data_IF_362016061590
#
_entry.id   IF_362016061590
#
_cell.length_a   1.000
_cell.length_b   1.000
_cell.length_c   1.000
_cell.angle_alpha   90.00
_cell.angle_beta   90.00
_cell.angle_gamma   90.00
#
_symmetry.space_group_name_H-M   'P 1'
#
loop_
_entity.id
_entity.type
_entity.pdbx_description
1 polymer ?
#
# COMPACT_ATOMS: atom_id res chain seq x y z
N UNK A 1 -29.56 -19.94 10.22
CA UNK A 1 -28.54 -20.54 9.02
C UNK A 1 -28.15 -19.44 8.53
N UNK A 2 -26.38 -19.05 9.41
CA UNK A 2 -25.44 -18.10 8.51
C UNK A 2 -24.87 -19.06 7.16
N UNK A 3 -25.40 -18.72 6.59
CA UNK A 3 -25.02 -18.94 5.30
C UNK A 3 -23.63 -19.56 4.84
N UNK A 4 -24.17 -21.05 4.29
CA UNK A 4 -23.04 -21.76 3.77
C UNK A 4 -22.16 -20.84 2.29
N UNK A 5 -22.94 -20.27 1.47
CA UNK A 5 -22.86 -19.95 0.50
C UNK A 5 -21.85 -18.29 0.49
N UNK A 6 -21.47 -17.86 1.66
CA UNK A 6 -20.44 -16.82 2.40
C UNK A 6 -19.52 -17.60 1.96
N UNK A 7 -19.06 -18.88 2.52
CA UNK A 7 -18.08 -19.37 3.23
C UNK A 7 -17.30 -19.90 1.59
N UNK A 8 -18.29 -20.48 1.13
CA UNK A 8 -17.89 -21.50 -0.15
C UNK A 8 -17.35 -20.00 -1.36
N UNK A 9 -17.91 -19.01 -1.27
CA UNK A 9 -17.68 -17.94 -2.30
C UNK A 9 -16.57 -17.07 -1.61
N UNK A 10 -16.00 -17.10 -0.40
CA UNK A 10 -14.85 -16.57 -0.12
C UNK A 10 -13.80 -17.88 -0.15
N UNK A 11 -13.82 -19.20 -0.14
CA UNK A 11 -13.04 -19.95 -0.25
C UNK A 11 -12.34 -19.30 -2.31
N UNK A 12 -13.59 -19.46 -3.43
CA UNK A 12 -13.23 -19.24 -4.38
C UNK A 12 -12.75 -17.94 -5.03
N UNK A 13 -12.96 -16.95 -4.09
CA UNK A 13 -12.38 -15.71 -4.43
C UNK A 13 -11.13 -15.81 -4.10
N UNK A 14 -10.84 -16.59 -2.77
CA UNK A 14 -9.13 -16.44 -2.41
C UNK A 14 -8.18 -17.13 -3.25
N UNK A 15 -9.27 -18.40 -3.69
CA UNK A 15 -8.37 -19.27 -5.27
C UNK A 15 -7.65 -18.24 -5.92
N UNK A 16 -8.96 -17.69 -6.73
CA UNK A 16 -9.08 -16.94 -8.24
C UNK A 16 -7.51 -15.62 -7.76
N UNK A 17 -7.58 -14.99 -6.67
CA UNK A 17 -6.98 -14.40 -6.09
C UNK A 17 -5.41 -14.76 -6.33
N UNK A 18 -4.96 -15.94 -5.82
CA UNK A 18 -4.13 -16.12 -5.74
C UNK A 18 -3.36 -17.60 -7.06
N UNK A 19 -4.48 -17.58 -8.11
CA UNK A 19 -4.11 -17.88 -9.33
C UNK A 19 -4.05 -16.77 -10.25
N UNK A 20 -4.07 -15.58 -9.74
CA UNK A 20 -3.59 -14.71 -11.14
C UNK A 20 -2.58 -14.58 -11.18
N UNK A 21 -1.75 -14.17 -12.03
CA UNK A 21 -0.56 -14.82 -12.65
C UNK A 21 0.16 -12.69 -12.32
N UNK A 22 -0.93 -11.73 -12.57
CA UNK A 22 -0.34 -10.57 -12.47
C UNK A 22 -0.24 -9.85 -11.14
N UNK A 23 -1.18 -10.10 -10.13
CA UNK A 23 -0.89 -9.61 -8.92
C UNK A 23 -0.25 -10.44 -7.90
N UNK A 24 0.28 -12.05 -8.47
CA UNK A 24 1.42 -12.74 -7.58
C UNK A 24 2.90 -11.90 -8.25
N UNK A 25 2.85 -11.47 -9.34
CA UNK A 25 4.29 -11.21 -9.81
C UNK A 25 4.54 -9.79 -9.30
N UNK A 26 3.20 -8.76 -9.15
CA UNK A 26 3.44 -7.78 -8.56
C UNK A 26 3.64 -8.10 -7.19
N UNK A 27 3.06 -8.40 -6.30
CA UNK A 27 3.52 -8.86 -4.70
C UNK A 27 5.04 -9.20 -4.33
N UNK A 28 5.04 -10.28 -5.47
CA UNK A 28 6.30 -10.82 -5.49
C UNK A 28 7.69 -10.08 -5.52
N UNK A 29 7.63 -8.90 -6.68
CA UNK A 29 8.04 -7.76 -6.71
C UNK A 29 8.19 -7.00 -5.26
N UNK A 30 7.16 -6.65 -4.44
CA UNK A 30 6.96 -6.06 -3.48
C UNK A 30 7.67 -6.36 -2.34
N UNK A 31 7.56 -8.11 -2.32
CA UNK A 31 8.55 -8.70 -1.93
C UNK A 31 10.03 -8.41 -1.67
N UNK A 32 10.37 -8.31 -2.84
CA UNK A 32 11.53 -8.74 -3.14
C UNK A 32 11.86 -7.22 -3.12
N UNK A 33 11.47 -5.95 -3.13
CA UNK A 33 11.68 -4.68 -2.65
C UNK A 33 12.01 -4.31 -1.22
N UNK A 34 11.05 -5.12 -0.12
CA UNK A 34 11.16 -4.72 1.02
C UNK A 34 12.47 -5.59 1.59
N UNK A 35 12.55 -7.03 1.11
CA UNK A 35 13.64 -7.37 1.20
C UNK A 35 14.80 -6.57 0.99
N UNK A 36 14.93 -5.84 0.03
CA UNK A 36 16.44 -5.05 -0.36
C UNK A 36 16.23 -3.79 0.48
N UNK A 37 14.91 -3.22 1.22
CA UNK A 37 15.03 -1.71 1.67
C UNK A 37 15.41 -2.44 3.27
N UNK A 38 15.12 -3.05 3.75
CA UNK A 38 15.33 -3.99 5.07
C UNK A 38 16.87 -4.05 5.21
N UNK A 39 17.66 -5.10 4.00
CA UNK A 39 18.72 -4.82 3.86
C UNK A 39 20.31 -3.94 3.70
N UNK A 40 19.67 -3.05 3.65
CA UNK A 40 20.68 -1.69 4.07
C UNK A 40 20.36 -1.52 5.59
N UNK A 41 19.80 -1.76 6.22
CA UNK A 41 19.79 -1.29 7.92
C UNK A 41 19.67 -2.26 8.40
N UNK A 42 19.37 -3.85 8.02
CA UNK A 42 19.57 -5.26 9.15
C UNK A 42 20.50 -5.44 8.73
N UNK A 43 21.16 -6.63 9.86
CA UNK A 43 21.99 -7.41 9.49
C UNK A 43 21.95 -8.83 8.11
N UNK A 44 22.90 -8.39 7.05
CA UNK A 44 22.64 -9.13 6.40
C UNK A 44 21.52 -10.63 6.24
N UNK A 45 22.07 -11.83 7.21
CA UNK A 45 22.30 -13.16 7.29
C UNK A 45 20.59 -13.12 8.17
N UNK A 46 19.86 -11.82 8.55
CA UNK A 46 18.49 -11.45 9.50
C UNK A 46 17.51 -11.50 8.70
N UNK A 47 17.31 -10.95 7.50
CA UNK A 47 16.57 -10.37 6.48
C UNK A 47 15.45 -12.09 6.14
N UNK A 48 14.50 -11.84 6.50
CA UNK A 48 13.91 -13.09 5.94
C UNK A 48 12.11 -13.00 6.04
N UNK A 49 11.83 -13.83 4.79
CA UNK A 49 10.17 -13.68 4.53
C UNK A 49 9.56 -14.49 5.62
N UNK A 50 8.97 -14.39 6.73
CA UNK A 50 8.11 -14.98 7.82
C UNK A 50 6.95 -15.56 7.40
N UNK A 51 6.02 -14.71 6.69
CA UNK A 51 4.90 -15.15 5.83
C UNK A 51 5.04 -14.44 4.30
N UNK A 52 4.61 -15.25 3.81
CA UNK A 52 4.61 -15.29 2.35
C UNK A 52 3.45 -15.81 1.57
N UNK A 53 2.40 -14.67 0.58
CA UNK A 53 1.33 -14.37 0.39
C UNK A 53 0.10 -15.39 0.99
N UNK A 54 -0.06 -14.91 2.40
CA UNK A 54 -1.20 -15.07 3.25
C UNK A 54 -2.25 -13.65 2.36
N UNK A 55 -3.47 -14.83 2.55
CA UNK A 55 -4.46 -13.81 2.61
C UNK A 55 -5.25 -13.43 3.65
N UNK A 56 -5.30 -12.46 3.84
CA UNK A 56 -6.01 -11.63 4.65
C UNK A 56 -7.35 -10.76 4.35
N UNK A 57 -8.51 -11.29 5.27
CA UNK A 57 -9.75 -10.73 4.76
C UNK A 57 -9.89 -9.40 5.93
N UNK A 58 -10.24 -8.56 5.64
CA UNK A 58 -10.99 -7.14 6.08
C UNK A 58 -12.42 -6.94 5.61
N UNK A 59 -12.78 -6.22 6.40
CA UNK A 59 -14.47 -6.02 6.13
C UNK A 59 -15.09 -6.21 4.86
N UNK A 60 -14.65 -5.66 3.89
CA UNK A 60 -15.12 -5.66 2.49
C UNK A 60 -13.89 -6.20 1.32
N UNK A 61 -13.09 -6.83 1.79
CA UNK A 61 -12.11 -6.74 0.99
C UNK A 61 -10.96 -7.79 1.41
N UNK A 62 -10.39 -8.43 0.09
CA UNK A 62 -8.99 -9.70 0.45
C UNK A 62 -7.94 -9.39 -0.18
N UNK A 63 -6.88 -9.56 0.60
CA UNK A 63 -5.56 -8.75 -0.05
C UNK A 63 -4.56 -10.15 0.22
N UNK A 64 -3.45 -10.22 -0.75
CA UNK A 64 -2.05 -10.79 -0.48
C UNK A 64 -1.61 -9.89 0.46
N UNK A 65 -0.93 -11.03 1.38
CA UNK A 65 0.21 -10.14 2.61
C UNK A 65 1.13 -11.12 2.80
N UNK A 66 2.28 -10.45 2.57
CA UNK A 66 3.37 -10.67 3.20
C UNK A 66 4.21 -9.90 3.59
N UNK A 67 5.00 -10.93 4.97
CA UNK A 67 5.78 -10.27 6.24
C UNK A 67 7.32 -10.35 5.78
N UNK A 68 8.43 -9.20 5.82
CA UNK A 68 9.42 -9.52 6.01
C UNK A 68 9.87 -8.97 7.58
N UNK A 69 11.06 -9.54 7.68
CA UNK A 69 11.60 -9.21 9.16
C UNK A 69 12.98 -8.84 9.01
N UNK A 70 13.69 -8.50 9.81
CA UNK A 70 14.82 -8.14 10.09
C UNK A 70 15.47 -7.77 11.47
N UNK A 71 16.68 -8.25 11.57
CA UNK A 71 17.08 -7.35 12.96
C UNK A 71 17.64 -6.22 12.55
N UNK A 72 17.62 -4.92 12.85
CA UNK A 72 18.40 -3.83 12.84
C UNK A 72 19.89 -3.65 13.25
N UNK A 73 20.58 -3.49 12.45
CA UNK A 73 21.88 -2.99 12.95
C UNK A 73 22.32 -1.97 14.04
N UNK A 74 22.61 -2.81 14.95
CA UNK A 74 23.02 -1.93 16.46
C UNK A 74 23.86 -0.38 15.90
N UNK A 75 24.18 0.22 15.20
CA UNK A 75 24.47 1.52 14.70
C UNK A 75 23.58 2.38 13.51
N UNK A 76 22.28 1.54 13.65
CA UNK A 76 21.19 2.15 12.99
C UNK A 76 20.29 2.61 13.82
N UNK A 77 19.47 3.63 14.00
CA UNK A 77 18.28 4.62 14.49
C UNK A 77 16.99 3.84 13.78
N UNK A 78 15.49 4.03 14.74
CA UNK A 78 14.49 3.76 13.34
C UNK A 78 14.45 5.02 12.46
N UNK A 79 15.06 6.31 12.62
CA UNK A 79 14.61 7.26 11.21
C UNK A 79 15.93 6.48 10.12
N UNK A 80 16.78 5.72 10.53
CA UNK A 80 17.67 4.69 9.34
C UNK A 80 16.41 4.04 8.84
N UNK A 81 16.40 3.24 9.50
CA UNK A 81 14.89 2.37 8.99
C UNK A 81 13.71 2.97 7.83
N UNK A 82 13.49 3.92 8.80
CA UNK A 82 12.54 4.81 8.10
C UNK A 82 12.79 5.13 7.11
N UNK A 83 14.12 5.93 6.53
CA UNK A 83 14.49 5.91 5.49
C UNK A 83 15.12 4.74 4.46
N UNK A 84 14.79 4.38 4.75
CA UNK A 84 15.28 2.91 3.86
C UNK A 84 14.63 2.69 3.23
N UNK A 85 13.08 2.20 3.54
CA UNK A 85 11.67 2.03 3.46
C UNK A 85 11.01 2.96 2.63
N UNK A 86 11.25 4.45 3.19
CA UNK A 86 10.63 5.44 2.22
C UNK A 86 11.33 5.80 0.97
N UNK A 87 10.85 6.05 0.20
CA UNK A 87 9.33 6.28 -0.22
C UNK A 87 9.03 4.95 -0.20
N UNK A 88 7.36 4.45 0.07
CA UNK A 88 7.37 3.25 0.09
C UNK A 88 7.30 2.65 -1.97
N UNK A 89 7.90 1.30 -2.00
CA UNK A 89 7.68 1.14 -3.23
C UNK A 89 6.67 0.74 -4.07
N UNK A 90 5.33 0.18 -3.24
CA UNK A 90 3.80 0.50 -3.73
C UNK A 90 3.05 1.59 -4.27
N UNK A 91 3.54 2.68 -3.80
CA UNK A 91 3.63 4.09 -4.36
C UNK A 91 4.27 4.71 -5.31
N UNK A 92 5.61 3.91 -5.36
CA UNK A 92 6.80 4.67 -6.46
C UNK A 92 7.04 4.21 -7.48
N UNK A 93 7.23 2.56 -7.40
CA UNK A 93 7.65 1.41 -8.23
C UNK A 93 9.53 0.99 -8.32
N UNK A 94 9.61 0.15 -8.91
CA UNK A 94 11.50 -0.27 -8.82
C UNK A 94 11.62 -0.28 -10.37
N UNK A 95 13.36 0.03 -10.24
CA UNK A 95 13.79 0.75 -9.14
C UNK A 95 13.26 2.35 -8.46
N UNK A 96 13.26 2.60 -7.92
CA UNK A 96 12.27 3.84 -6.70
C UNK A 96 13.10 4.93 -7.40
N UNK A 97 14.70 5.35 -7.63
CA UNK A 97 15.38 6.52 -8.35
C UNK A 97 14.36 6.74 -9.83
N UNK A 98 14.24 5.53 -10.38
CA UNK A 98 13.76 5.73 -12.08
C UNK A 98 12.50 6.01 -12.24
N UNK A 99 11.60 5.03 -11.31
CA UNK A 99 10.23 5.54 -10.75
C UNK A 99 9.92 6.45 -10.22
N UNK A 100 10.46 7.64 -9.56
CA UNK A 100 9.94 9.01 -9.01
C UNK A 100 10.52 9.75 -10.23
N UNK A 101 11.70 9.57 -11.01
CA UNK A 101 11.57 10.89 -12.27
C UNK A 101 10.58 10.45 -12.81
N UNK A 102 9.82 9.33 -13.22
CA UNK A 102 8.60 9.04 -14.22
C UNK A 102 7.97 9.65 -13.35
N UNK A 103 7.38 9.73 -12.53
CA UNK A 103 6.34 10.35 -11.65
C UNK A 103 6.60 11.92 -11.71
N UNK A 104 7.72 12.40 -11.56
CA UNK A 104 7.72 13.90 -11.41
C UNK A 104 7.59 14.43 -13.10
N UNK A 105 7.96 13.44 -14.33
CA UNK A 105 7.86 13.70 -15.44
C UNK A 105 6.22 13.51 -15.99
N UNK A 106 5.68 12.68 -15.80
CA UNK A 106 4.09 12.37 -16.10
C UNK A 106 3.35 12.90 -15.23
N UNK A 107 3.10 12.93 -13.86
CA UNK A 107 2.56 13.82 -13.01
C UNK A 107 2.32 15.05 -12.92
N UNK A 108 0.61 15.69 -13.72
CA UNK A 108 0.78 17.13 -13.39
C UNK A 108 0.22 18.06 -12.56
N UNK A 109 0.38 17.10 -11.24
CA UNK A 109 0.48 17.92 -9.91
C UNK A 109 1.35 17.45 -8.47
N UNK A 110 1.86 17.84 -8.00
CA UNK A 110 2.00 17.22 -6.75
C UNK A 110 1.21 16.59 -5.50
N UNK A 111 1.74 15.17 -5.07
CA UNK A 111 0.75 14.38 -4.79
C UNK A 111 0.94 14.82 -3.40
N UNK A 112 1.49 15.43 -2.42
CA UNK A 112 0.97 15.98 -0.89
C UNK A 112 1.24 15.23 -0.70
N UNK A 113 -0.14 14.98 0.66
CA UNK A 113 -0.03 13.80 1.44
C UNK A 113 -0.12 12.29 0.81
N UNK A 114 -0.33 12.41 -0.30
CA UNK A 114 -0.87 10.34 -1.04
C UNK A 114 1.13 10.30 -1.10
N UNK A 115 0.87 9.19 -0.69
CA UNK A 115 1.96 8.01 -0.72
C UNK A 115 2.81 8.52 0.05
N UNK A 116 2.84 9.57 0.92
CA UNK A 116 3.71 9.79 1.81
C UNK A 116 3.12 8.87 3.19
N UNK A 117 4.05 9.05 4.47
CA UNK A 117 3.93 8.24 5.74
C UNK A 117 2.42 8.76 6.71
N UNK A 118 1.77 8.17 7.93
CA UNK A 118 1.89 8.53 8.90
C UNK A 118 1.61 7.40 9.69
N UNK A 119 2.29 8.07 11.50
CA UNK A 119 2.44 7.61 12.17
C UNK A 119 3.12 8.30 13.42
N UNK A 120 4.16 7.00 13.97
CA UNK A 120 4.83 7.82 15.19
C UNK A 120 6.02 7.34 15.75
N UNK A 121 7.16 8.25 16.20
CA UNK A 121 8.40 7.60 16.66
C UNK A 121 8.02 8.02 18.14
N UNK A 122 8.87 6.71 18.57
CA UNK A 122 8.41 6.62 20.26
C UNK A 122 10.18 7.19 20.97
N UNK A 123 9.82 7.68 22.38
CA UNK A 123 10.73 8.11 23.14
C UNK A 123 12.26 6.64 23.18
N UNK A 124 11.18 5.48 23.54
CA UNK A 124 11.99 4.54 23.08
C UNK A 124 12.57 3.71 21.97
N UNK A 125 12.46 4.69 21.42
CA UNK A 125 12.79 4.52 19.71
C UNK A 125 12.14 3.43 18.66
N UNK A 126 11.20 3.13 18.98
CA UNK A 126 10.07 2.29 18.47
C UNK A 126 9.80 3.43 17.45
N UNK A 127 9.09 2.62 15.93
CA UNK A 127 8.14 2.98 14.95
C UNK A 127 7.18 2.37 14.50
N UNK A 128 6.22 3.07 14.44
CA UNK A 128 4.87 2.62 13.84
C UNK A 128 4.76 3.78 12.48
N UNK A 129 4.58 3.43 10.90
CA UNK A 129 4.47 4.17 10.07
C UNK A 129 3.58 3.33 9.09
N UNK A 130 2.11 3.74 8.19
CA UNK A 130 1.74 3.23 7.67
C UNK A 130 1.90 4.42 6.53
N UNK A 131 1.21 3.83 5.36
CA UNK A 131 1.97 4.75 4.05
C UNK A 131 0.36 5.40 3.85
N UNK A 132 0.05 6.86 3.66
CA UNK A 132 -1.12 7.92 3.20
C UNK A 132 -1.52 7.17 1.97
N UNK A 133 -2.31 6.63 1.99
CA UNK A 133 -3.35 5.67 1.10
C UNK A 133 -4.55 6.35 1.55
N UNK A 134 -6.00 5.79 0.55
CA UNK A 134 -7.22 5.54 1.11
C UNK A 134 -7.47 6.44 1.90
N UNK A 135 -6.97 8.20 1.63
CA UNK A 135 -6.96 9.30 2.37
C UNK A 135 -8.08 10.29 2.31
N UNK A 136 -8.78 10.93 2.71
CA UNK A 136 -9.46 12.25 2.46
C UNK A 136 -8.69 13.43 3.40
N UNK A 137 -8.37 14.25 2.38
CA UNK A 137 -7.81 15.60 3.07
C UNK A 137 -8.36 16.54 2.54
N UNK A 138 -9.18 17.22 4.14
CA UNK A 138 -9.91 18.11 4.27
C UNK A 138 -9.06 19.96 4.77
N UNK A 139 -9.37 20.53 3.86
CA UNK A 139 -9.15 21.70 4.52
C UNK A 139 -9.53 22.59 3.81
N UNK A 140 -9.92 23.72 4.22
CA UNK A 140 -10.68 25.11 4.19
C UNK A 140 -12.02 24.74 3.14
N UNK A 141 -12.92 23.72 4.13
CA UNK A 141 -14.39 23.39 2.89
C UNK A 141 -14.32 22.16 2.36
N UNK A 142 -12.63 22.27 1.79
CA UNK A 142 -12.59 21.36 0.37
C UNK A 142 -11.96 19.79 0.69
N UNK A 143 -12.65 19.11 0.08
CA UNK A 143 -11.95 17.52 0.54
C UNK A 143 -11.51 17.28 -0.74
N UNK A 144 -10.04 16.18 -0.85
CA UNK A 144 -9.54 16.02 -1.92
C UNK A 144 -9.45 14.33 -1.72
N UNK A 145 -9.62 13.49 -1.98
CA UNK A 145 -8.92 12.13 -2.55
C UNK A 145 -8.18 11.94 -3.44
N UNK A 146 -7.12 11.22 -3.29
CA UNK A 146 -6.06 10.61 -4.59
C UNK A 146 -5.72 9.56 -4.55
N UNK A 147 -5.75 8.85 -5.62
CA UNK A 147 -5.78 7.40 -5.94
C UNK A 147 -4.48 7.28 -7.21
N UNK A 148 -4.08 6.22 -7.11
CA UNK A 148 -3.42 5.65 -8.07
C UNK A 148 -3.48 4.05 -8.37
N UNK A 149 -2.88 3.82 -9.31
CA UNK A 149 -2.65 2.05 -9.95
C UNK A 149 -1.08 1.78 -10.36
N UNK A 150 -0.54 0.73 -10.15
CA UNK A 150 0.71 0.46 -10.53
C UNK A 150 0.15 -0.07 -11.80
N UNK A 151 1.46 0.53 -12.83
CA UNK A 151 1.44 0.36 -14.07
C UNK A 151 2.62 -0.68 -14.73
N UNK A 152 2.12 -1.22 -15.01
CA UNK A 152 3.41 -2.70 -15.99
C UNK A 152 3.17 -2.94 -17.03
N UNK A 153 4.13 -3.60 -18.18
CA UNK A 153 3.99 -3.75 -19.35
C UNK A 153 2.66 -4.11 -20.00
N UNK A 154 2.64 -5.22 -19.19
CA UNK A 154 1.04 -5.67 -19.00
C UNK A 154 -0.40 -4.37 -18.95
N UNK A 155 -0.20 -3.89 -18.27
CA UNK A 155 -1.49 -2.69 -18.06
C UNK A 155 -2.27 -2.76 -18.96
N UNK A 156 -3.76 -2.29 -19.28
CA UNK A 156 -4.57 -1.96 -20.01
C UNK A 156 -5.16 -0.64 -19.40
N UNK A 157 -4.81 0.02 -20.13
CA UNK A 157 -5.56 1.96 -19.56
C UNK A 157 -6.63 2.21 -19.11
N UNK A 158 -7.91 1.38 -19.69
CA UNK A 158 -9.03 1.87 -19.16
C UNK A 158 -8.99 0.84 -17.67
N UNK A 159 -8.34 -0.53 -17.69
CA UNK A 159 -8.77 -1.09 -16.30
C UNK A 159 -8.18 -0.36 -15.52
N UNK A 160 -6.90 -0.08 -15.74
CA UNK A 160 -6.06 0.69 -14.36
C UNK A 160 -6.82 2.11 -14.25
N UNK A 161 -7.20 2.97 -14.80
CA UNK A 161 -8.35 4.04 -14.75
C UNK A 161 -9.38 3.44 -14.18
N UNK A 162 -9.64 2.55 -14.40
CA UNK A 162 -10.84 2.38 -13.06
C UNK A 162 -10.94 1.44 -11.78
N UNK A 163 -9.67 1.36 -11.91
CA UNK A 163 -9.21 0.51 -10.35
C UNK A 163 -8.80 2.02 -9.66
N UNK A 164 -8.08 2.97 -10.36
CA UNK A 164 -7.83 4.09 -9.58
C UNK A 164 -9.24 4.57 -8.94
N UNK A 165 -10.33 4.57 -9.58
CA UNK A 165 -11.39 5.05 -9.37
C UNK A 165 -11.91 4.21 -7.99
N UNK A 166 -12.09 2.73 -8.90
CA UNK A 166 -12.37 2.02 -7.01
C UNK A 166 -11.99 2.27 -6.14
N UNK A 167 -10.31 2.63 -6.28
CA UNK A 167 -9.64 2.73 -4.50
C UNK A 167 -10.03 4.14 -4.12
N UNK A 168 -10.48 5.12 -4.77
CA UNK A 168 -11.08 6.29 -4.53
C UNK A 168 -11.95 6.39 -4.06
N UNK A 169 -13.12 5.56 -4.51
CA UNK A 169 -14.51 5.45 -3.82
C UNK A 169 -15.21 5.37 -2.69
N UNK A 170 -14.00 4.76 -1.79
CA UNK A 170 -14.92 4.65 -0.20
C UNK A 170 -14.64 5.93 0.47
N UNK A 171 -13.44 6.44 0.15
CA UNK A 171 -12.68 8.00 0.77
C UNK A 171 -13.92 8.96 0.02
N UNK A 172 -14.52 8.87 -0.99
CA UNK A 172 -15.41 9.71 -1.53
C UNK A 172 -16.87 9.88 -0.99
N UNK A 173 -17.30 8.40 -1.07
CA UNK A 173 -18.31 8.57 -0.51
C UNK A 173 -18.80 9.04 0.94
N UNK A 174 -17.31 8.48 1.80
CA UNK A 174 -17.65 8.98 3.23
C UNK A 174 -17.41 10.33 3.48
N UNK A 175 -16.84 11.03 2.24
CA UNK A 175 -17.06 12.68 2.39
C UNK A 175 -18.26 13.23 2.19
N UNK A 176 -18.81 12.09 1.19
CA UNK A 176 -20.50 12.88 0.35
C UNK A 176 -21.63 12.14 2.03
N UNK A 177 -21.05 11.35 2.42
CA UNK A 177 -22.46 11.25 3.89
C UNK A 177 -21.88 11.86 4.50
N UNK A 178 -20.61 12.30 5.07
CA UNK A 178 -20.77 13.06 6.33
C UNK A 178 -21.26 14.54 5.76
N UNK A 179 -21.55 15.27 4.50
CA UNK A 179 -21.60 16.42 4.03
C UNK A 179 -23.52 16.12 4.31
N UNK A 180 -23.73 15.31 3.82
CA UNK A 180 -25.53 15.20 4.27
C UNK A 180 -25.67 15.00 5.49
N UNK A 181 -24.71 14.87 7.10
CA UNK A 181 -25.54 14.76 8.23
C UNK A 181 -25.02 16.45 8.81
N UNK A 182 -24.55 17.28 8.04
CA UNK A 182 -24.06 18.59 8.53
C UNK A 182 -25.87 19.59 8.09
N UNK A 183 -26.46 18.77 7.44
CA UNK A 183 -27.91 18.97 7.64
C UNK A 183 -28.89 19.05 7.65
N UNK A 184 -29.04 17.91 8.87
CA UNK A 184 -29.72 17.95 9.73
C UNK A 184 -29.22 18.52 11.13
#
# INVERSE_FOLDING_TARGET
>A
TLDRSSAASDVYKRQELLADPKERSEHIMLVDLARNDLSRVCRPESVEVVSLMDIKRFSHIMHICSTVTGQVDPHMTAFDVFTSAFPAGTLSGAPKPRAIEIIDELEPADRGIYGGTVGYFDFSGNLDMAIAIRTAFIRDHEASVQAGAGIVLDSVPASEWQETRNKAEASVEAVQIAAQLRQL
#
